data_IF_060825600017
#
_entry.id   IF_060825600017
#
_cell.length_a   1.000
_cell.length_b   1.000
_cell.length_c   1.000
_cell.angle_alpha   90.00
_cell.angle_beta   90.00
_cell.angle_gamma   90.00
#
_symmetry.space_group_name_H-M   'P 1'
#
loop_
_entity.id
_entity.type
_entity.pdbx_description
1 polymer ?
#
# COMPACT_ATOMS: atom_id res chain seq x y z
N UNK A 1 6.61 1.89 10.46
CA UNK A 1 6.53 0.15 9.82
C UNK A 1 8.14 0.55 9.08
N UNK A 2 8.37 1.14 8.48
CA UNK A 2 9.74 1.48 7.35
C UNK A 2 10.59 1.18 8.78
N UNK A 3 10.98 1.90 9.39
CA UNK A 3 12.04 2.38 10.15
C UNK A 3 12.55 0.81 11.17
N UNK A 4 10.91 0.08 11.58
CA UNK A 4 11.56 -1.02 12.12
C UNK A 4 11.45 -1.67 11.03
N UNK A 5 11.28 -1.97 10.01
CA UNK A 5 11.43 -2.97 9.07
C UNK A 5 13.34 -3.06 8.58
N UNK A 6 13.58 -1.92 8.81
CA UNK A 6 15.03 -1.43 8.22
C UNK A 6 16.23 -1.69 9.80
N UNK A 7 15.39 -1.39 10.78
CA UNK A 7 16.04 -1.99 11.84
C UNK A 7 16.28 -3.51 12.53
N UNK A 8 15.20 -3.94 11.82
CA UNK A 8 15.24 -5.42 12.37
C UNK A 8 16.06 -6.18 11.24
N UNK A 9 16.52 -5.91 9.81
CA UNK A 9 17.19 -5.87 8.83
C UNK A 9 18.73 -5.53 9.26
N UNK A 10 18.92 -4.43 9.86
CA UNK A 10 20.21 -4.09 10.91
C UNK A 10 20.65 -4.96 12.05
N UNK A 11 20.13 -5.87 11.93
CA UNK A 11 20.14 -6.37 13.08
C UNK A 11 20.37 -5.88 14.53
N UNK A 12 19.38 -4.89 14.35
CA UNK A 12 19.32 -4.29 16.18
C UNK A 12 18.90 -5.14 17.11
N UNK A 13 19.47 -4.72 18.22
CA UNK A 13 19.37 -5.45 19.70
C UNK A 13 18.06 -5.58 19.73
N UNK A 14 17.43 -6.74 20.09
CA UNK A 14 16.00 -6.98 20.44
C UNK A 14 15.47 -5.62 21.31
N UNK A 15 15.68 -5.01 22.41
CA UNK A 15 15.46 -4.06 23.19
C UNK A 15 14.79 -3.32 22.74
N UNK A 16 15.74 -2.69 21.46
CA UNK A 16 15.30 -1.44 20.91
C UNK A 16 14.55 -1.53 20.01
N UNK A 17 14.01 -2.65 19.51
CA UNK A 17 12.88 -3.30 18.22
C UNK A 17 11.82 -3.33 19.50
N UNK A 18 11.90 -3.96 20.42
CA UNK A 18 10.78 -4.10 21.84
C UNK A 18 10.55 -2.57 22.17
N UNK A 19 11.19 -1.48 22.31
CA UNK A 19 10.72 -0.15 22.75
C UNK A 19 10.43 0.39 21.85
N UNK A 20 10.87 0.32 20.41
CA UNK A 20 10.14 0.88 19.20
C UNK A 20 8.62 0.80 18.53
N UNK A 21 8.57 -0.84 19.22
CA UNK A 21 7.15 -1.61 18.65
C UNK A 21 5.93 -0.91 19.95
N UNK A 22 6.81 -0.94 21.18
CA UNK A 22 6.35 -0.44 22.03
C UNK A 22 5.96 1.20 22.27
N UNK A 23 6.36 1.78 21.80
CA UNK A 23 6.13 3.25 21.68
C UNK A 23 5.07 3.93 20.38
N UNK A 24 5.24 2.70 19.04
CA UNK A 24 4.60 2.85 18.36
C UNK A 24 3.21 2.49 18.52
N UNK A 25 3.31 1.42 19.41
CA UNK A 25 1.43 0.86 19.59
C UNK A 25 1.17 1.94 20.82
N UNK A 26 1.95 2.24 21.69
CA UNK A 26 1.44 3.31 22.93
C UNK A 26 1.35 4.32 22.08
N UNK A 27 1.56 5.17 20.95
CA UNK A 27 1.25 6.00 20.44
C UNK A 27 -0.21 6.14 19.42
N UNK A 28 0.17 4.97 19.29
CA UNK A 28 -1.34 4.69 18.10
C UNK A 28 -2.29 4.53 19.26
N UNK A 29 -2.51 3.85 19.93
CA UNK A 29 -3.52 4.39 21.40
C UNK A 29 -3.91 5.13 21.71
N UNK A 30 -2.91 6.40 22.06
CA UNK A 30 -2.81 7.33 22.83
C UNK A 30 -3.66 8.29 21.26
N UNK A 31 -3.25 8.04 19.94
CA UNK A 31 -3.70 8.47 18.72
C UNK A 31 -5.11 8.76 19.11
N UNK A 32 -6.03 7.02 19.32
CA UNK A 32 -7.40 6.65 18.62
C UNK A 32 -7.60 7.46 20.07
N UNK A 33 -7.56 7.17 21.32
CA UNK A 33 -8.14 8.02 22.20
C UNK A 33 -8.44 9.33 22.30
N UNK A 34 -7.40 9.95 21.75
CA UNK A 34 -7.61 11.40 22.05
C UNK A 34 -7.78 12.51 20.73
N UNK A 35 -8.23 11.48 19.30
CA UNK A 35 -9.12 11.94 18.34
C UNK A 35 -9.66 11.02 18.13
N UNK A 36 -11.23 11.94 18.11
CA UNK A 36 -12.69 11.01 18.10
C UNK A 36 -12.84 10.76 16.44
N UNK A 37 -12.27 11.28 15.66
CA UNK A 37 -12.26 10.83 14.38
C UNK A 37 -11.59 9.76 14.03
N UNK A 38 -10.68 9.17 15.11
CA UNK A 38 -9.64 8.45 14.49
C UNK A 38 -9.95 6.93 15.52
N UNK A 39 -10.58 7.18 16.42
CA UNK A 39 -11.77 6.11 16.84
C UNK A 39 -12.70 5.87 16.03
N UNK A 40 -13.92 6.56 15.72
CA UNK A 40 -14.86 6.18 14.53
C UNK A 40 -14.09 5.22 13.21
N UNK A 41 -13.17 5.73 12.81
CA UNK A 41 -12.63 5.11 11.84
C UNK A 41 -12.19 3.62 12.01
N UNK A 42 -11.98 3.18 13.34
CA UNK A 42 -11.88 1.75 13.84
C UNK A 42 -13.38 1.08 14.02
N UNK A 43 -13.80 1.74 14.54
CA UNK A 43 -15.26 1.31 14.94
C UNK A 43 -16.14 1.34 13.57
N UNK A 44 -16.11 2.19 12.69
CA UNK A 44 -16.78 2.02 11.30
C UNK A 44 -16.12 0.96 10.78
N UNK A 45 -14.91 1.03 10.45
CA UNK A 45 -13.98 -1.04 10.45
C UNK A 45 -15.00 -1.85 11.03
N UNK A 46 -15.19 -1.78 12.06
CA UNK A 46 -15.74 -3.53 12.66
C UNK A 46 -17.11 -3.35 12.56
N UNK A 47 -17.89 -2.01 12.29
CA UNK A 47 -19.53 -2.17 12.04
C UNK A 47 -19.51 -0.87 10.86
N UNK A 48 -19.20 -1.37 10.06
CA UNK A 48 -19.23 -0.50 8.68
C UNK A 48 -21.05 0.18 8.58
N UNK A 49 -22.23 -0.35 8.84
CA UNK A 49 -23.23 0.03 9.03
C UNK A 49 -23.63 1.09 9.77
N UNK A 50 -22.77 1.55 10.65
CA UNK A 50 -22.45 2.80 12.07
C UNK A 50 -22.50 3.93 11.16
N UNK A 51 -21.91 4.13 9.97
CA UNK A 51 -21.27 4.99 9.13
C UNK A 51 -22.13 4.73 7.20
N UNK A 52 -23.52 5.33 7.14
CA UNK A 52 -23.58 4.90 6.33
C UNK A 52 -23.41 6.25 5.08
N UNK A 53 -23.10 7.33 5.58
CA UNK A 53 -22.72 8.10 4.24
C UNK A 53 -21.26 8.44 4.59
N UNK A 54 -20.43 8.44 5.54
CA UNK A 54 -18.64 8.14 5.60
C UNK A 54 -18.07 7.62 5.08
N UNK A 55 -16.72 6.88 5.83
CA UNK A 55 -16.19 5.94 5.53
C UNK A 55 -16.55 4.41 5.71
N UNK A 56 -17.70 3.90 5.97
CA UNK A 56 -18.42 2.61 6.15
C UNK A 56 -19.02 2.79 4.49
N UNK A 57 -19.85 3.84 4.68
CA UNK A 57 -20.57 3.49 3.08
C UNK A 57 -19.04 3.46 1.73
N UNK A 58 -18.35 4.21 1.85
CA UNK A 58 -16.57 4.34 1.10
C UNK A 58 -16.31 2.94 0.94
N UNK A 59 -16.36 2.07 2.37
CA UNK A 59 -16.10 0.70 2.39
C UNK A 59 -16.85 -0.43 1.55
N UNK A 60 -18.42 -0.51 1.87
CA UNK A 60 -19.18 -1.01 1.16
C UNK A 60 -19.25 -0.50 -0.51
N UNK A 61 -19.26 0.15 -0.66
CA UNK A 61 -19.33 0.68 -2.16
C UNK A 61 -17.92 0.04 -3.12
N UNK A 62 -16.47 0.00 -2.36
CA UNK A 62 -15.66 -0.20 -2.55
C UNK A 62 -15.63 -1.81 -2.86
N UNK A 63 -16.18 -2.53 -1.89
CA UNK A 63 -16.55 -3.86 -1.71
C UNK A 63 -17.47 -4.39 -3.06
N UNK A 64 -18.74 -3.26 -3.44
CA UNK A 64 -19.59 -3.85 -3.89
C UNK A 64 -19.13 -3.51 -5.88
N UNK A 65 -17.96 -2.26 -5.53
CA UNK A 65 -17.12 -2.23 -6.90
C UNK A 65 -16.48 -3.61 -7.14
N UNK A 66 -15.45 -4.11 -6.15
CA UNK A 66 -14.84 -5.53 -6.37
C UNK A 66 -15.54 -6.50 -7.05
N UNK A 67 -16.84 -6.99 -6.67
CA UNK A 67 -17.98 -7.77 -6.75
C UNK A 67 -18.41 -7.44 -8.04
N UNK A 68 -19.22 -6.85 -8.38
CA UNK A 68 -19.38 -6.44 -9.52
C UNK A 68 -18.80 -6.60 -11.07
N UNK A 69 -17.56 -6.11 -10.60
CA UNK A 69 -16.77 -6.75 -11.96
C UNK A 69 -16.65 -8.05 -11.98
N UNK A 70 -17.12 -9.10 -11.85
CA UNK A 70 -17.24 -10.27 -12.25
C UNK A 70 -15.47 -11.02 -12.40
N UNK A 71 -15.45 -11.55 -13.63
CA UNK A 71 -13.88 -12.05 -14.16
C UNK A 71 -13.67 -11.48 -14.84
N UNK A 72 -14.13 -10.22 -16.04
CA UNK A 72 -13.40 -9.74 -16.96
C UNK A 72 -13.97 -8.15 -16.73
N UNK A 73 -14.39 -8.21 -16.06
CA UNK A 73 -15.03 -6.18 -15.44
C UNK A 73 -15.90 -5.94 -16.69
N UNK A 74 -15.97 -4.30 -16.24
CA UNK A 74 -17.06 -4.31 -17.02
C UNK A 74 -16.83 -3.69 -18.47
N UNK A 75 -14.93 -3.42 -18.39
CA UNK A 75 -14.24 -2.83 -19.52
C UNK A 75 -13.75 -1.41 -18.80
N UNK A 76 -12.83 -0.70 -19.91
CA UNK A 76 -11.90 0.38 -19.14
C UNK A 76 -13.25 1.79 -19.62
N UNK A 77 -13.17 2.57 -18.57
CA UNK A 77 -14.37 3.92 -18.33
C UNK A 77 -15.68 3.13 -18.15
N UNK A 78 -15.85 2.12 -17.76
CA UNK A 78 -17.04 1.31 -17.38
C UNK A 78 -18.22 0.72 -16.22
N UNK A 79 -16.77 1.77 -15.28
CA UNK A 79 -16.80 1.94 -13.98
C UNK A 79 -18.29 2.15 -13.02
N UNK A 80 -19.22 1.83 -12.96
CA UNK A 80 -20.41 2.61 -12.49
C UNK A 80 -20.23 3.24 -10.95
N UNK A 81 -19.31 2.22 -10.21
CA UNK A 81 -19.12 2.82 -8.96
C UNK A 81 -18.64 4.01 -9.14
N UNK A 82 -17.57 4.53 -9.60
CA UNK A 82 -16.58 5.57 -9.87
C UNK A 82 -17.16 7.05 -10.34
N UNK A 83 -18.35 6.76 -10.96
CA UNK A 83 -19.51 8.12 -11.72
C UNK A 83 -19.91 8.37 -10.68
N UNK A 84 -20.84 7.47 -9.39
CA UNK A 84 -21.71 7.95 -8.86
C UNK A 84 -21.67 7.61 -7.31
N UNK A 85 -21.32 6.90 -6.72
CA UNK A 85 -20.83 6.32 -5.67
C UNK A 85 -19.89 6.15 -4.99
N UNK A 86 -18.45 5.87 -5.40
CA UNK A 86 -17.08 5.67 -4.94
C UNK A 86 -16.39 6.99 -4.56
N UNK A 87 -16.46 7.46 -3.72
CA UNK A 87 -15.51 8.84 -3.02
C UNK A 87 -13.82 8.64 -3.16
N UNK A 88 -13.56 9.44 -3.32
CA UNK A 88 -11.92 9.40 -3.28
C UNK A 88 -11.33 8.74 -4.77
N UNK A 89 -11.82 8.26 -5.70
CA UNK A 89 -11.65 7.55 -6.42
C UNK A 89 -10.50 7.36 -7.38
N UNK A 90 -9.82 8.77 -7.38
CA UNK A 90 -9.07 9.16 -8.10
C UNK A 90 -7.39 8.57 -7.05
N UNK A 91 -7.77 8.91 -5.76
CA UNK A 91 -6.71 8.26 -5.00
C UNK A 91 -7.21 7.34 -4.35
N UNK A 92 -7.51 7.10 -3.04
CA UNK A 92 -7.07 5.68 -2.43
C UNK A 92 -8.24 4.81 -3.10
N UNK A 93 -9.82 4.71 -3.61
CA UNK A 93 -10.24 4.28 -4.34
C UNK A 93 -9.79 3.17 -5.60
N UNK A 94 -8.87 3.60 -6.07
CA UNK A 94 -8.46 3.38 -7.48
C UNK A 94 -8.24 1.65 -7.87
N UNK A 95 -7.84 0.88 -6.50
CA UNK A 95 -8.08 -0.27 -6.83
C UNK A 95 -9.27 -1.29 -6.85
N UNK A 96 -10.39 -0.88 -6.24
CA UNK A 96 -11.92 -1.31 -6.57
C UNK A 96 -12.20 -0.61 -7.36
N UNK A 97 -12.08 0.31 -8.46
CA UNK A 97 -12.66 0.81 -9.55
C UNK A 97 -11.56 -0.12 -10.99
N UNK A 98 -10.68 -0.28 -10.57
CA UNK A 98 -9.46 -1.47 -11.41
C UNK A 98 -10.27 -2.80 -11.32
N UNK A 99 -10.85 -3.50 -9.85
CA UNK A 99 -11.61 -4.53 -9.96
C UNK A 99 -12.56 -4.50 -10.61
N UNK A 100 -13.65 -3.36 -10.97
CA UNK A 100 -14.70 -3.46 -11.22
C UNK A 100 -14.30 -3.45 -12.91
N UNK A 101 -13.69 -2.69 -13.36
CA UNK A 101 -13.41 -2.32 -15.22
C UNK A 101 -12.70 -3.48 -15.79
N UNK A 102 -11.40 -4.21 -14.74
CA UNK A 102 -10.51 -4.84 -15.50
C UNK A 102 -10.99 -6.80 -14.78
N UNK A 103 -12.15 -6.57 -13.91
CA UNK A 103 -12.83 -7.77 -13.22
C UNK A 103 -11.27 -8.79 -12.71
N UNK A 104 -11.57 -9.54 -12.07
CA UNK A 104 -11.05 -10.46 -11.00
C UNK A 104 -9.82 -10.86 -11.82
N UNK A 105 -9.55 -11.28 -12.81
CA UNK A 105 -8.39 -12.24 -13.43
C UNK A 105 -7.30 -11.14 -13.63
N UNK A 106 -7.70 -10.04 -14.22
CA UNK A 106 -6.81 -9.14 -14.23
C UNK A 106 -6.04 -8.60 -12.72
N UNK A 107 -7.18 -8.23 -11.82
CA UNK A 107 -6.89 -7.60 -10.71
C UNK A 107 -5.52 -8.74 -10.06
N UNK A 108 -6.35 -9.81 -9.84
CA UNK A 108 -5.45 -10.73 -9.70
C UNK A 108 -3.52 -11.17 -10.18
N UNK A 109 -3.83 -10.81 -11.90
CA UNK A 109 -2.22 -10.35 -12.00
C UNK A 109 -1.84 -9.56 -11.48
N UNK A 110 -2.28 -8.49 -11.67
CA UNK A 110 -1.40 -7.20 -11.35
C UNK A 110 -1.41 -7.84 -9.56
N UNK A 111 -1.73 -8.28 -8.78
CA UNK A 111 -1.15 -8.06 -7.42
C UNK A 111 -0.10 -9.34 -7.40
N UNK A 112 -0.31 -10.56 -8.21
CA UNK A 112 1.25 -10.90 -8.57
C UNK A 112 1.78 -10.43 -9.44
N UNK A 113 1.91 -9.40 -9.87
CA UNK A 113 3.01 -8.51 -10.98
C UNK A 113 3.85 -7.59 -9.41
N UNK A 114 2.88 -7.22 -8.96
CA UNK A 114 3.54 -6.17 -7.50
C UNK A 114 4.30 -7.21 -6.24
N UNK A 115 3.89 -8.31 -6.33
CA UNK A 115 4.24 -9.13 -5.55
C UNK A 115 6.26 -9.66 -6.12
N UNK A 116 6.04 -10.26 -7.59
CA UNK A 116 7.08 -10.72 -8.11
C UNK A 116 8.10 -9.08 -8.22
N UNK A 117 7.86 -7.89 -8.35
CA UNK A 117 8.49 -6.80 -8.67
C UNK A 117 9.32 -6.71 -7.14
N UNK A 118 8.49 -6.77 -6.30
CA UNK A 118 8.91 -6.54 -4.72
C UNK A 118 9.82 -7.80 -4.51
N UNK A 119 9.33 -8.72 -4.66
CA UNK A 119 10.86 -9.96 -4.50
C UNK A 119 11.80 -10.09 -5.48
N UNK A 120 11.65 -9.41 -6.75
CA UNK A 120 12.96 -9.31 -7.48
C UNK A 120 13.68 -7.63 -7.18
N UNK A 121 13.01 -6.63 -6.23
CA UNK A 121 13.98 -5.54 -5.79
C UNK A 121 14.27 -6.03 -4.12
N UNK A 122 13.66 -6.88 -3.59
CA UNK A 122 14.11 -7.65 -2.48
C UNK A 122 15.62 -8.58 -2.25
N UNK A 123 15.55 -9.18 -3.56
CA UNK A 123 16.36 -10.08 -4.16
C UNK A 123 17.73 -9.28 -4.08
N UNK A 124 17.53 -7.88 -4.93
CA UNK A 124 18.33 -6.75 -5.56
C UNK A 124 19.17 -6.49 -4.23
N UNK A 125 18.46 -6.30 -3.06
CA UNK A 125 18.58 -5.60 -1.84
C UNK A 125 19.40 -6.49 -1.38
N UNK A 126 19.35 -7.93 -1.11
CA UNK A 126 20.34 -8.30 -0.71
C UNK A 126 21.75 -8.86 -1.24
N UNK A 127 21.90 -8.57 -2.52
CA UNK A 127 22.84 -8.80 -3.38
C UNK A 127 23.84 -7.93 -3.32
N UNK A 128 23.41 -6.43 -2.78
CA UNK A 128 24.24 -4.97 -2.86
C UNK A 128 25.09 -5.14 -1.97
N UNK A 129 26.42 -4.90 -3.20
CA UNK A 129 28.06 -4.76 -1.95
C UNK A 129 28.13 -3.56 -0.62
N UNK A 130 27.56 -2.78 -1.31
CA UNK A 130 27.45 -1.39 -0.23
C UNK A 130 26.43 -1.65 0.42
N UNK A 131 26.23 -1.86 2.14
CA UNK A 131 25.10 -1.35 3.04
C UNK A 131 24.17 -0.53 3.02
N UNK A 132 25.07 0.87 2.75
CA UNK A 132 24.23 1.92 2.71
C UNK A 132 23.09 1.76 1.40
N UNK A 133 23.54 1.37 -0.29
CA UNK A 133 22.42 0.95 -0.94
C UNK A 133 21.77 -0.55 -0.30
N UNK A 134 21.90 -1.28 0.20
CA UNK A 134 21.40 -2.26 0.63
C UNK A 134 19.89 -1.82 1.38
N UNK A 135 20.45 -0.79 2.41
CA UNK A 135 19.49 -0.45 3.41
C UNK A 135 18.38 0.46 2.62
N UNK A 136 19.33 1.34 1.63
CA UNK A 136 18.23 2.20 0.76
C UNK A 136 16.97 1.26 0.22
N UNK A 137 17.83 0.52 -1.08
CA UNK A 137 16.91 -0.21 -1.98
C UNK A 137 15.83 -1.33 -0.73
N UNK A 138 16.37 -1.69 0.19
CA UNK A 138 15.08 -2.17 1.65
C UNK A 138 14.16 -1.46 1.70
N UNK A 139 14.78 -0.16 2.45
CA UNK A 139 13.42 0.80 2.44
C UNK A 139 12.83 1.37 1.63
N UNK A 140 13.17 1.69 0.23
CA UNK A 140 12.07 1.50 -1.12
C UNK A 140 11.33 0.57 -0.82
N UNK A 141 11.72 -0.65 -1.24
CA UNK A 141 10.49 -1.70 -1.53
C UNK A 141 9.73 -2.02 -0.37
N UNK A 142 10.07 -1.88 0.83
CA UNK A 142 9.18 -2.16 1.91
C UNK A 142 8.49 -0.78 2.22
N UNK A 143 8.70 0.43 1.64
CA UNK A 143 7.70 1.68 1.50
C UNK A 143 7.01 1.36 0.68
N UNK A 144 6.48 0.58 -0.74
CA UNK A 144 6.13 0.40 -1.51
C UNK A 144 5.02 -0.79 -1.11
N UNK A 145 6.09 -1.87 -0.48
CA UNK A 145 5.09 -2.98 -0.26
C UNK A 145 3.74 -2.72 1.26
N UNK A 146 4.51 -1.82 1.93
CA UNK A 146 3.58 -1.25 2.78
C UNK A 146 2.35 -0.58 2.56
N UNK A 147 2.44 0.35 1.46
CA UNK A 147 1.49 1.12 1.10
C UNK A 147 0.78 0.25 0.00
N UNK A 148 0.76 -0.16 -0.69
CA UNK A 148 0.32 -1.63 -1.62
C UNK A 148 -0.80 -2.37 -0.57
N UNK A 149 -0.20 -2.48 0.55
CA UNK A 149 -0.85 -3.68 1.15
C UNK A 149 -1.88 -3.02 2.10
N UNK A 150 -2.32 -1.75 2.67
CA UNK A 150 -2.44 -0.77 3.44
C UNK A 150 -3.53 -0.50 2.60
N UNK A 151 -3.51 -0.09 1.32
CA UNK A 151 -4.33 0.14 0.39
C UNK A 151 -5.34 -0.72 -0.57
N UNK A 152 -4.74 -1.79 -0.85
CA UNK A 152 -5.34 -3.05 -1.11
C UNK A 152 -6.23 -3.71 -0.44
N UNK A 153 -5.73 -3.68 0.99
CA UNK A 153 -6.12 -4.40 2.32
C UNK A 153 -7.37 -3.35 2.47
N UNK A 154 -7.26 -2.43 2.29
CA UNK A 154 -8.50 -1.03 2.86
C UNK A 154 -9.60 -1.56 1.76
N UNK A 155 -8.87 -1.84 0.65
CA UNK A 155 -10.34 -1.85 -0.55
C UNK A 155 -11.44 -3.65 -0.68
N UNK A 156 -10.54 -4.52 0.01
CA UNK A 156 -11.34 -5.75 0.30
C UNK A 156 -11.51 -5.83 2.09
N UNK A 157 -11.55 -4.56 2.84
CA UNK A 157 -12.50 -4.86 4.13
C UNK A 157 -11.32 -6.11 4.91
N UNK A 158 -10.00 -5.75 4.87
CA UNK A 158 -9.12 -6.12 5.51
C UNK A 158 -8.39 -5.46 7.03
N UNK A 159 -8.29 -4.01 6.60
CA UNK A 159 -7.61 -3.02 7.23
C UNK A 159 -8.63 -2.35 7.00
N UNK A 160 -8.19 -1.25 8.54
CA UNK A 160 -9.16 0.44 8.42
C UNK A 160 -8.97 0.86 7.17
N UNK A 161 -9.41 1.93 6.54
CA UNK A 161 -9.37 3.44 5.34
C UNK A 161 -8.07 4.17 5.91
N UNK A 162 -7.01 4.02 5.08
CA UNK A 162 -5.64 4.54 5.95
C UNK A 162 -5.43 5.82 5.35
N UNK A 163 -6.12 5.77 3.79
CA UNK A 163 -5.59 6.98 2.90
C UNK A 163 -4.51 6.84 2.43
N UNK A 164 -4.17 6.11 2.48
CA UNK A 164 -3.02 5.84 2.07
C UNK A 164 -2.83 5.47 0.38
N UNK A 165 -2.42 6.50 -0.98
CA UNK A 165 -2.52 5.88 -1.83
C UNK A 165 -1.45 4.21 -2.66
N UNK A 166 -2.01 3.94 -3.70
CA UNK A 166 -1.55 2.60 -4.27
C UNK A 166 -0.32 3.08 -5.38
N UNK A 167 1.05 2.97 -5.06
CA UNK A 167 2.25 3.77 -5.67
C UNK A 167 1.93 3.18 -7.18
N UNK A 168 2.52 4.57 -7.63
CA UNK A 168 2.16 3.80 -9.50
C UNK A 168 1.00 3.70 -10.50
N UNK A 169 -0.55 4.08 -9.49
CA UNK A 169 -1.83 3.69 -9.83
C UNK A 169 -2.31 4.66 -9.29
N UNK A 170 -2.48 5.48 -7.99
CA UNK A 170 -2.94 6.14 -7.86
C UNK A 170 -2.76 7.37 -8.48
N UNK A 171 -3.76 8.79 -8.49
CA UNK A 171 -3.87 9.83 -9.12
C UNK A 171 -2.75 10.95 -8.06
N UNK A 172 -1.43 11.10 -8.58
CA UNK A 172 -0.90 11.95 -7.97
C UNK A 172 0.57 12.85 -8.50
N UNK A 173 0.43 13.64 -8.90
CA UNK A 173 1.73 14.01 -10.07
C UNK A 173 2.83 13.62 -9.16
N UNK A 174 3.04 14.36 -7.83
CA UNK A 174 4.42 14.53 -7.08
C UNK A 174 4.61 13.32 -6.36
N UNK A 175 3.54 12.29 -5.73
CA UNK A 175 3.51 10.94 -5.36
C UNK A 175 4.52 10.57 -7.12
N UNK A 176 3.83 10.54 -8.22
CA UNK A 176 4.32 9.52 -8.84
C UNK A 176 5.99 10.00 -9.12
N UNK A 177 6.04 11.61 -9.49
CA UNK A 177 7.30 11.53 -9.78
C UNK A 177 8.53 11.35 -8.33
N UNK A 178 8.33 11.39 -7.27
CA UNK A 178 9.20 10.94 -5.82
C UNK A 178 9.16 9.51 -5.71
N UNK A 179 8.37 8.32 -6.55
CA UNK A 179 7.99 7.04 -6.66
C UNK A 179 9.17 6.29 -7.65
N UNK A 180 9.12 7.32 -9.37
CA UNK A 180 9.66 7.13 -10.15
C UNK A 180 11.45 7.79 -9.79
N UNK A 181 11.63 8.43 -9.21
CA UNK A 181 12.83 9.03 -8.60
C UNK A 181 13.78 8.19 -7.49
N UNK A 182 12.58 7.21 -7.06
CA UNK A 182 13.06 6.38 -6.39
C UNK A 182 13.38 4.87 -6.91
N UNK A 183 12.20 4.65 -7.58
CA UNK A 183 12.78 3.48 -8.50
C UNK A 183 14.22 3.44 -9.23
N UNK A 184 14.49 4.95 -9.46
CA UNK A 184 15.83 5.08 -10.86
C UNK A 184 16.78 5.37 -10.07
N UNK A 185 16.63 5.68 -8.72
CA UNK A 185 17.82 5.23 -7.67
C UNK A 185 18.24 3.65 -7.53
N UNK A 186 16.84 3.45 -7.44
CA UNK A 186 17.29 1.38 -6.74
C UNK A 186 17.97 0.97 -8.62
N UNK A 187 17.46 1.36 -10.00
CA UNK A 187 17.41 0.99 -11.42
C UNK A 187 19.09 1.61 -11.10
N UNK A 188 19.49 2.57 -10.68
CA UNK A 188 21.23 3.08 -10.80
C UNK A 188 22.08 2.02 -9.96
N UNK A 189 21.67 1.86 -8.79
CA UNK A 189 22.05 0.61 -7.92
C UNK A 189 22.24 -1.19 -8.41
N UNK A 190 21.27 -0.81 -9.00
CA UNK A 190 21.14 -2.55 -9.68
C UNK A 190 22.02 -2.45 -11.06
N UNK A 191 22.32 -1.30 -11.69
CA UNK A 191 23.23 -1.43 -12.94
C UNK A 191 24.71 -0.90 -12.09
N UNK A 192 25.28 -0.44 -11.50
CA UNK A 192 26.33 -1.05 -10.78
C UNK A 192 26.82 -1.77 -9.99
N UNK A 193 25.81 -2.18 -9.30
CA UNK A 193 26.30 -3.68 -8.93
C UNK A 193 27.08 -4.68 -9.64
N UNK A 194 26.53 -4.81 -11.01
CA UNK A 194 27.57 -5.67 -11.69
C UNK A 194 28.83 -5.40 -12.13
N UNK A 195 29.01 -4.16 -12.56
CA UNK A 195 30.43 -3.37 -12.29
C UNK A 195 31.40 -3.77 -11.37
N UNK A 196 31.04 -4.01 -9.95
CA UNK A 196 31.81 -4.66 -9.08
C UNK A 196 31.95 -5.99 -8.61
N UNK A 197 31.51 -6.73 -10.00
CA UNK A 197 31.29 -8.35 -9.62
C UNK A 197 32.21 -8.82 -10.80
N UNK A 198 32.66 -7.81 -11.85
CA UNK A 198 33.82 -7.82 -12.94
C UNK A 198 34.78 -7.94 -12.31
#
# INVERSE_FOLDING_TARGET
>A
ATIFGMLFLAKARYSHLGILLAGGIGSFIIMIALVPSRAERLMTFMRPELDPQGIGYQINQALLAIGSGGWFGFGLGHSIQKHQYLPEVHADSIFAVMAEELGFIMVVAFILLLLVIFFRVFKLAKQSPDNFAKFLVFGVVLWFTIQSFFNIGAMVGLVPLTGVPLPFVSHGGTALMISMSAVGIIINISKNRIKYRL
#
